data_IF_351398547862
#
_entry.id   IF_351398547862
#
_cell.length_a   1.000
_cell.length_b   1.000
_cell.length_c   1.000
_cell.angle_alpha   90.00
_cell.angle_beta   90.00
_cell.angle_gamma   90.00
#
_symmetry.space_group_name_H-M   'P 1'
#
loop_
_entity.id
_entity.type
_entity.pdbx_description
1 polymer ?
#
# COMPACT_ATOMS: atom_id res chain seq x y z
N UNK A 1 14.91 -10.77 16.79
CA UNK A 1 15.01 -9.78 16.04
C UNK A 1 14.65 -9.01 14.74
N UNK A 2 15.42 -10.23 14.28
CA UNK A 2 14.84 -10.32 12.71
C UNK A 2 13.38 -9.87 11.93
N UNK A 3 12.75 -11.27 13.01
CA UNK A 3 11.17 -11.36 12.26
C UNK A 3 10.41 -10.22 12.58
N UNK A 4 10.88 -9.47 13.56
CA UNK A 4 9.86 -7.78 14.01
C UNK A 4 10.46 -6.80 12.93
N UNK A 5 11.87 -6.91 12.21
CA UNK A 5 12.21 -5.73 11.51
C UNK A 5 11.09 -6.45 9.92
N UNK A 6 11.14 -7.55 9.62
CA UNK A 6 10.49 -7.83 8.44
C UNK A 6 9.22 -7.41 8.56
N UNK A 7 8.33 -7.57 9.85
CA UNK A 7 7.02 -7.20 10.32
C UNK A 7 6.71 -5.51 9.80
N UNK A 8 7.77 -4.38 10.44
CA UNK A 8 8.28 -3.19 10.12
C UNK A 8 8.34 -2.70 8.10
N UNK A 9 9.22 -4.20 8.02
CA UNK A 9 9.48 -3.17 6.96
C UNK A 9 8.16 -3.76 5.42
N UNK A 10 7.27 -5.05 5.87
CA UNK A 10 6.93 -5.62 4.58
C UNK A 10 5.64 -4.59 4.47
N UNK A 11 5.05 -3.92 5.17
CA UNK A 11 4.08 -2.51 4.75
C UNK A 11 4.76 -1.35 3.87
N UNK A 12 5.74 -1.32 4.00
CA UNK A 12 6.49 -0.41 3.13
C UNK A 12 6.69 -0.80 1.91
N UNK A 13 7.44 -2.22 1.92
CA UNK A 13 7.83 -2.79 0.71
C UNK A 13 6.44 -3.11 0.01
N UNK A 14 5.22 -3.48 0.52
CA UNK A 14 4.42 -3.58 -0.18
C UNK A 14 3.42 -2.28 -1.14
N UNK A 15 3.78 -1.33 -0.17
CA UNK A 15 3.31 -0.04 -0.94
C UNK A 15 4.07 0.45 -2.16
N UNK A 16 5.99 -0.02 -1.73
CA UNK A 16 6.70 0.41 -2.56
C UNK A 16 6.44 -0.12 -4.10
N UNK A 17 5.99 -1.85 -3.65
CA UNK A 17 5.62 -2.39 -5.10
C UNK A 17 4.37 -2.29 -5.57
N UNK A 18 3.34 -1.38 -5.15
CA UNK A 18 2.05 -0.94 -5.73
C UNK A 18 2.36 -0.03 -6.09
N UNK A 19 3.08 1.42 -5.63
CA UNK A 19 3.69 2.59 -6.85
C UNK A 19 4.08 2.24 -7.56
N UNK A 20 4.64 1.34 -7.71
CA UNK A 20 6.27 0.99 -8.95
C UNK A 20 4.81 0.14 -9.92
N UNK A 21 3.91 -0.40 -9.25
CA UNK A 21 2.98 -0.90 -10.46
C UNK A 21 1.90 -0.15 -11.60
N UNK A 22 1.42 0.69 -9.86
CA UNK A 22 0.31 1.78 -10.91
C UNK A 22 1.35 2.87 -11.70
N UNK A 23 2.61 3.16 -11.59
CA UNK A 23 3.14 4.10 -12.51
C UNK A 23 3.77 3.15 -13.27
N UNK A 24 3.90 2.32 -13.46
CA UNK A 24 4.08 1.09 -14.59
C UNK A 24 3.03 1.19 -15.69
N UNK A 25 1.73 1.45 -15.08
CA UNK A 25 -0.17 0.91 -15.42
C UNK A 25 -0.13 2.13 -16.41
N UNK A 26 -0.21 3.32 -15.52
CA UNK A 26 0.07 4.56 -16.15
C UNK A 26 0.86 4.66 -17.19
N UNK A 27 2.21 4.27 -16.84
CA UNK A 27 3.26 5.01 -18.21
C UNK A 27 2.81 3.73 -19.59
N UNK A 28 1.84 2.75 -19.32
CA UNK A 28 1.98 1.85 -20.20
C UNK A 28 0.56 2.23 -21.45
N UNK A 29 -0.49 2.69 -20.40
CA UNK A 29 -1.44 3.60 -20.81
C UNK A 29 -1.35 4.91 -22.05
N UNK A 30 -0.75 5.57 -21.27
CA UNK A 30 0.20 6.79 -21.54
C UNK A 30 0.94 6.90 -23.10
N UNK A 31 1.85 5.76 -23.43
CA UNK A 31 2.74 5.34 -24.16
C UNK A 31 2.06 6.00 -25.39
N UNK A 32 2.93 6.37 -26.25
CA UNK A 32 2.76 6.74 -27.63
C UNK A 32 1.88 5.89 -28.98
N UNK A 33 1.95 4.43 -28.39
CA UNK A 33 1.35 3.17 -28.90
C UNK A 33 0.48 2.74 -28.16
N UNK A 34 0.28 3.05 -27.16
CA UNK A 34 -1.38 2.80 -26.42
C UNK A 34 -1.50 1.57 -25.86
N UNK A 35 -0.25 0.79 -25.04
CA UNK A 35 -0.11 -1.06 -25.16
C UNK A 35 -1.25 -1.13 -24.12
N UNK A 36 -2.10 -0.66 -23.43
CA UNK A 36 -3.16 -0.86 -23.07
C UNK A 36 -4.24 0.68 -23.20
N UNK A 37 -5.65 0.05 -23.03
CA UNK A 37 -6.67 0.66 -22.78
C UNK A 37 -6.80 1.69 -21.58
N UNK A 38 -7.54 3.07 -21.61
CA UNK A 38 -7.44 3.51 -19.91
C UNK A 38 -8.52 2.72 -19.13
N UNK A 39 -9.62 2.05 -19.97
CA UNK A 39 -10.10 1.67 -19.17
C UNK A 39 -10.17 -0.37 -18.41
N UNK A 40 -9.27 -0.42 -19.24
CA UNK A 40 -8.51 -1.85 -18.68
C UNK A 40 -7.63 -1.48 -17.80
N UNK A 41 -6.60 -0.48 -17.81
CA UNK A 41 -5.61 0.42 -16.61
C UNK A 41 -6.57 1.33 -15.31
N UNK A 42 -7.76 1.59 -15.50
CA UNK A 42 -7.87 1.38 -14.69
C UNK A 42 -8.78 0.53 -13.76
N UNK A 43 -8.96 -0.43 -14.40
CA UNK A 43 -9.95 -1.82 -13.39
C UNK A 43 -8.94 -2.50 -12.89
N UNK A 44 -7.63 -2.68 -14.08
CA UNK A 44 -6.35 -2.95 -13.22
C UNK A 44 -5.92 -2.31 -11.94
N UNK A 45 -5.95 -1.04 -12.05
CA UNK A 45 -5.25 -0.37 -10.72
C UNK A 45 -5.84 -0.37 -9.95
N UNK A 46 -7.42 -0.26 -9.82
CA UNK A 46 -8.51 -0.83 -8.77
C UNK A 46 -8.21 -1.99 -8.07
N UNK A 47 -8.13 -3.43 -8.89
CA UNK A 47 -7.59 -4.51 -8.19
C UNK A 47 -6.70 -4.87 -7.47
N UNK A 48 -5.96 -4.33 -8.08
CA UNK A 48 -4.01 -4.28 -7.50
C UNK A 48 -4.33 -3.01 -6.11
N UNK A 49 -5.17 -2.12 -6.04
CA UNK A 49 -5.11 -0.95 -5.02
C UNK A 49 -5.60 -1.23 -4.06
N UNK A 50 -6.97 -2.47 -4.69
CA UNK A 50 -7.83 -2.42 -3.66
C UNK A 50 -7.37 -4.06 -2.70
N UNK A 51 -6.79 -4.95 -3.67
CA UNK A 51 -5.47 -6.01 -2.81
C UNK A 51 -4.58 -5.64 -1.96
N UNK A 52 -4.12 -4.63 -2.44
CA UNK A 52 -2.74 -4.07 -1.81
C UNK A 52 -3.45 -3.35 0.12
N UNK A 53 -4.54 -2.48 -0.58
CA UNK A 53 -4.98 -1.89 0.66
C UNK A 53 -5.72 -2.93 2.02
N UNK A 54 -6.27 -4.08 1.35
CA UNK A 54 -6.96 -5.06 1.94
C UNK A 54 -5.57 -5.81 2.77
N UNK A 55 -4.49 -5.96 2.37
CA UNK A 55 -3.30 -6.78 3.10
C UNK A 55 -2.83 -5.37 4.16
N UNK A 56 -2.37 -4.85 3.84
CA UNK A 56 -2.39 -3.44 4.71
C UNK A 56 -3.24 -3.44 5.79
N UNK A 57 -4.68 -3.24 5.60
CA UNK A 57 -5.88 -3.54 6.24
C UNK A 57 -5.49 -4.51 7.23
N UNK A 58 -5.07 -5.82 6.82
CA UNK A 58 -4.95 -6.90 7.57
C UNK A 58 -3.66 -6.86 8.78
N UNK A 59 -3.00 -6.33 8.04
CA UNK A 59 -1.58 -6.18 8.93
C UNK A 59 -1.82 -4.82 10.22
N UNK A 60 -2.44 -4.07 9.71
CA UNK A 60 -2.71 -3.17 11.00
C UNK A 60 -3.65 -3.44 12.04
N UNK A 61 -4.69 -4.16 11.61
CA UNK A 61 -5.97 -4.84 12.13
C UNK A 61 -4.98 -6.11 13.80
N UNK A 62 -4.34 -6.37 12.54
CA UNK A 62 -2.87 -7.68 13.16
C UNK A 62 -2.62 -7.08 14.39
N UNK A 63 -1.61 -6.03 13.98
CA UNK A 63 -0.65 -4.98 15.17
C UNK A 63 -1.24 -4.60 15.96
N UNK A 64 -2.69 -3.66 15.96
CA UNK A 64 -3.18 -3.25 16.86
C UNK A 64 -3.99 -4.38 18.29
N UNK A 65 -3.96 -5.87 17.21
CA UNK A 65 -4.46 -6.82 17.75
C UNK A 65 -3.45 -7.01 19.21
N UNK A 66 -2.07 -7.36 18.32
CA UNK A 66 -1.02 -7.64 19.60
C UNK A 66 -0.87 -6.68 20.33
N UNK A 67 -0.69 -5.31 20.21
CA UNK A 67 -1.16 -4.23 20.86
C UNK A 67 -1.66 -4.50 22.23
N UNK A 68 -2.49 -4.49 21.74
CA UNK A 68 -3.67 -5.02 22.74
C UNK A 68 -3.44 -6.38 24.09
N UNK A 69 -2.82 -6.99 23.47
CA UNK A 69 -2.11 -8.21 24.23
C UNK A 69 -1.07 -8.23 25.11
N UNK A 70 -0.33 -6.88 24.82
CA UNK A 70 1.08 -7.11 25.25
C UNK A 70 0.84 -5.92 26.99
N UNK A 71 1.60 -6.35 27.52
CA UNK A 71 1.85 -5.34 29.06
C UNK A 71 2.46 -4.09 28.87
N UNK A 72 1.94 -3.10 29.46
CA UNK A 72 2.46 -2.11 29.15
C UNK A 72 3.63 -1.80 29.36
N UNK A 73 4.48 -2.54 30.09
CA UNK A 73 6.15 -2.16 29.95
C UNK A 73 7.04 -3.38 29.05
N UNK A 74 5.75 -3.63 28.36
CA UNK A 74 6.85 -5.10 27.34
C UNK A 74 7.58 -4.15 26.72
N UNK A 75 8.90 -4.99 26.56
CA UNK A 75 9.89 -4.38 25.65
C UNK A 75 9.58 -4.44 24.07
N UNK A 76 8.87 -5.22 24.00
CA UNK A 76 8.74 -4.89 22.41
C UNK A 76 7.67 -4.42 21.65
N UNK A 77 6.93 -3.88 22.76
CA UNK A 77 5.86 -3.14 22.56
C UNK A 77 6.02 -1.37 21.17
N UNK A 78 7.32 -1.06 21.64
CA UNK A 78 8.12 0.28 20.58
C UNK A 78 8.26 -0.58 19.66
N UNK A 79 8.42 -1.41 19.47
CA UNK A 79 8.66 -2.59 18.16
C UNK A 79 7.44 -2.32 17.24
N UNK A 80 6.40 -3.34 18.44
CA UNK A 80 4.71 -3.35 17.59
C UNK A 80 4.16 -2.10 17.16
N UNK A 81 4.22 -1.03 18.08
CA UNK A 81 4.23 0.96 17.71
C UNK A 81 4.52 0.97 16.42
N UNK A 82 6.03 0.48 16.17
CA UNK A 82 6.26 1.11 14.49
C UNK A 82 5.68 0.44 13.57
N UNK A 83 5.46 -1.17 13.68
CA UNK A 83 4.64 -2.18 12.83
C UNK A 83 2.88 -1.54 12.38
N UNK A 84 2.75 -0.72 13.27
CA UNK A 84 0.80 -0.14 13.77
C UNK A 84 1.14 0.96 12.48
N UNK A 85 2.47 1.95 12.59
CA UNK A 85 2.75 3.10 12.08
C UNK A 85 3.12 2.91 10.73
N UNK A 86 4.14 1.96 10.42
CA UNK A 86 4.30 1.66 9.43
C UNK A 86 3.03 1.10 8.18
N UNK A 87 2.28 0.30 8.97
CA UNK A 87 1.02 -0.50 7.98
C UNK A 87 0.43 0.84 7.85
N UNK A 88 -0.06 2.03 9.02
CA UNK A 88 -1.01 3.38 8.86
C UNK A 88 -0.42 4.04 7.65
N UNK A 89 0.51 4.55 7.63
CA UNK A 89 1.62 5.40 6.94
C UNK A 89 0.79 4.65 5.28
N UNK A 90 1.50 3.44 5.01
CA UNK A 90 1.62 2.63 3.75
C UNK A 90 0.11 2.54 3.46
N UNK A 91 -0.91 2.08 4.36
CA UNK A 91 -2.11 2.19 4.16
C UNK A 91 -2.98 3.59 3.08
N UNK A 92 -2.31 5.04 4.53
CA UNK A 92 -2.80 6.18 3.80
C UNK A 92 -1.85 6.68 2.26
N UNK A 93 -0.78 5.84 2.31
CA UNK A 93 -0.26 6.30 1.05
C UNK A 93 -1.01 5.30 -0.14
N UNK A 94 -1.59 4.26 -0.17
CA UNK A 94 -2.38 3.72 -0.97
C UNK A 94 -3.11 4.18 -1.19
N UNK A 95 -4.27 5.35 -0.50
CA UNK A 95 -5.41 5.94 -0.49
C UNK A 95 -5.15 7.16 -1.53
N UNK A 96 -4.29 7.60 -0.92
CA UNK A 96 -3.59 8.56 -1.97
C UNK A 96 -3.28 8.47 -3.43
N UNK A 97 -2.60 7.44 -3.69
CA UNK A 97 -2.25 6.67 -4.80
C UNK A 97 -3.43 6.93 -6.03
N UNK A 98 -4.86 6.59 -5.24
CA UNK A 98 -6.19 6.88 -6.12
C UNK A 98 -6.62 7.80 -6.36
N UNK A 99 -5.84 8.92 -6.01
CA UNK A 99 -6.41 10.09 -7.09
C UNK A 99 -5.53 10.42 -8.39
N UNK A 100 -5.17 9.98 -8.58
CA UNK A 100 -4.52 9.99 -10.46
C UNK A 100 -5.14 9.19 -11.30
N UNK A 101 -5.82 7.97 -10.53
CA UNK A 101 -6.36 6.61 -11.17
C UNK A 101 -8.05 7.67 -11.25
N UNK A 102 -8.17 8.26 -9.98
CA UNK A 102 -9.90 8.75 -10.31
C UNK A 102 -9.85 10.05 -11.11
N UNK A 103 -8.91 10.64 -11.03
CA UNK A 103 -8.80 12.05 -11.65
C UNK A 103 -8.30 12.35 -13.09
N UNK A 104 -7.20 11.66 -13.60
CA UNK A 104 -6.24 11.54 -14.79
C UNK A 104 -7.71 10.99 -15.86
N UNK A 105 -8.36 11.95 -16.59
CA UNK A 105 -9.66 11.15 -17.51
C UNK A 105 -8.43 10.96 -18.48
N UNK A 106 -7.51 11.77 -18.92
CA UNK A 106 -6.56 11.44 -20.11
C UNK A 106 -5.17 11.58 -19.27
N UNK A 107 -4.32 10.93 -20.37
CA UNK A 107 -2.36 11.59 -20.49
C UNK A 107 -2.02 12.78 -20.64
N UNK A 108 -2.93 13.62 -21.07
CA UNK A 108 -2.25 14.90 -21.20
C UNK A 108 -2.23 15.45 -19.68
N UNK A 109 -2.93 15.22 -18.43
CA UNK A 109 -2.71 15.91 -17.34
C UNK A 109 -3.94 16.89 -16.81
#
# INVERSE_FOLDING_TARGET
MTGQVIRIARPVTLWSLHFIAIYALISAACAPRGLIEPDMMRGVAAIVTAGCAILLLVWLVLGLRTARMLDADAPERPLNVAVIWSALISLLAIFANLWPVAVLATCAG
#
